data_IF_409439220338
#
_entry.id   IF_409439220338
#
_cell.length_a   1.000
_cell.length_b   1.000
_cell.length_c   1.000
_cell.angle_alpha   90.00
_cell.angle_beta   90.00
_cell.angle_gamma   90.00
#
_symmetry.space_group_name_H-M   'P 1'
#
loop_
_entity.id
_entity.type
_entity.pdbx_description
1 polymer ?
#
# COMPACT_ATOMS: atom_id res chain seq x y z
N UNK A 1 -9.80 -13.62 18.38
CA UNK A 1 -9.82 -13.50 16.79
C UNK A 1 -9.32 -14.81 15.98
N UNK A 2 -9.26 -14.57 14.71
CA UNK A 2 -8.40 -15.22 13.66
C UNK A 2 -7.70 -14.04 12.87
N UNK A 3 -6.71 -13.43 13.51
CA UNK A 3 -5.40 -12.96 13.33
C UNK A 3 -4.99 -13.52 11.81
N UNK A 4 -5.03 -12.80 10.45
CA UNK A 4 -5.15 -12.95 9.39
C UNK A 4 -3.76 -11.99 9.02
N UNK A 5 -2.62 -13.06 9.29
CA UNK A 5 -1.66 -12.42 8.62
C UNK A 5 -1.07 -11.54 7.31
N UNK A 6 -1.25 -10.52 7.14
CA UNK A 6 -1.18 -9.82 6.11
C UNK A 6 0.41 -9.18 5.55
N UNK A 7 1.07 -9.73 4.51
CA UNK A 7 2.16 -8.93 4.06
C UNK A 7 1.78 -8.19 2.76
N UNK A 8 2.35 -6.61 3.27
CA UNK A 8 2.00 -5.84 2.14
C UNK A 8 2.88 -5.10 1.24
N UNK A 9 3.74 -5.05 0.65
CA UNK A 9 4.39 -4.31 0.03
C UNK A 9 3.68 -3.40 -0.77
N UNK A 10 4.34 -2.28 -0.80
CA UNK A 10 4.53 -0.97 -1.42
C UNK A 10 4.30 -0.97 -2.84
N UNK A 11 4.92 -1.85 -3.43
CA UNK A 11 5.13 -2.26 -4.90
C UNK A 11 3.14 -2.91 -5.33
N UNK A 12 2.72 -3.76 -4.08
CA UNK A 12 1.59 -4.06 -4.57
C UNK A 12 0.52 -3.36 -4.37
N UNK A 13 0.53 -2.46 -3.34
CA UNK A 13 -0.06 -0.88 -3.28
C UNK A 13 -0.24 0.11 -4.36
N UNK A 14 0.92 -0.03 -4.72
CA UNK A 14 1.02 1.14 -6.10
C UNK A 14 0.26 0.19 -7.49
N UNK A 15 0.03 -1.16 -7.47
CA UNK A 15 -0.52 -1.96 -8.42
C UNK A 15 -2.03 -1.72 -8.63
N UNK A 16 -2.02 -2.27 -6.99
CA UNK A 16 -3.64 -2.34 -6.52
C UNK A 16 -4.19 -0.41 -7.22
N UNK A 17 -4.14 0.56 -6.85
CA UNK A 17 -4.42 1.80 -7.41
C UNK A 17 -3.98 2.03 -8.68
N UNK A 18 -3.11 1.83 -9.66
CA UNK A 18 -3.22 1.75 -10.80
C UNK A 18 -4.05 1.38 -11.24
N UNK A 19 -4.42 -0.58 -11.02
CA UNK A 19 -5.65 -0.57 -11.72
C UNK A 19 -7.03 0.05 -11.65
N UNK A 20 -7.40 0.59 -10.02
CA UNK A 20 -9.03 1.06 -9.76
C UNK A 20 -8.86 2.22 -10.28
N UNK A 21 -7.52 3.11 -10.05
CA UNK A 21 -7.32 4.31 -11.53
C UNK A 21 -7.64 4.28 -12.73
N UNK A 22 -7.11 3.58 -13.34
CA UNK A 22 -7.42 3.44 -14.82
C UNK A 22 -9.05 2.88 -15.04
N UNK A 23 -9.25 2.03 -14.20
CA UNK A 23 -10.43 1.50 -14.60
C UNK A 23 -11.73 2.81 -14.16
N UNK A 24 -11.31 3.95 -13.43
CA UNK A 24 -12.29 4.66 -12.86
C UNK A 24 -11.86 6.05 -14.27
N UNK A 25 -11.50 5.62 -15.37
CA UNK A 25 -10.69 6.89 -16.04
C UNK A 25 -9.61 7.83 -15.99
N UNK A 26 -8.98 7.73 -15.00
CA UNK A 26 -8.03 8.13 -14.59
C UNK A 26 -6.47 7.66 -15.10
N UNK A 27 -5.38 8.87 -15.42
CA UNK A 27 -3.89 8.38 -16.02
C UNK A 27 -2.97 8.34 -14.92
N UNK A 28 -3.01 7.69 -13.75
CA UNK A 28 -1.91 8.26 -13.01
C UNK A 28 -0.52 8.58 -13.18
N UNK A 29 0.36 9.31 -13.03
CA UNK A 29 1.64 9.09 -12.97
C UNK A 29 2.27 7.90 -12.28
N UNK A 30 3.76 7.22 -12.66
CA UNK A 30 4.97 6.11 -11.65
C UNK A 30 4.81 7.15 -10.17
N UNK A 31 5.32 8.89 -10.29
CA UNK A 31 5.46 8.54 -9.24
C UNK A 31 4.44 9.54 -8.22
N UNK A 32 3.22 9.86 -8.58
CA UNK A 32 1.90 9.70 -8.43
C UNK A 32 1.19 8.65 -7.05
N UNK A 33 2.10 7.32 -8.08
CA UNK A 33 1.24 5.80 -7.66
C UNK A 33 2.32 5.76 -6.25
N UNK A 34 3.87 6.17 -6.44
CA UNK A 34 4.58 5.90 -5.69
C UNK A 34 4.42 6.28 -3.94
N UNK A 35 4.00 7.69 -4.28
CA UNK A 35 3.10 8.68 -3.21
C UNK A 35 1.82 8.05 -2.85
N UNK A 36 1.20 7.65 -3.89
CA UNK A 36 -0.02 7.06 -3.19
C UNK A 36 0.46 6.05 -2.38
N UNK A 37 0.98 4.80 -2.41
CA UNK A 37 1.63 3.60 -1.61
C UNK A 37 2.35 4.06 -0.39
N UNK A 38 3.17 4.57 -0.60
CA UNK A 38 3.82 5.26 0.95
C UNK A 38 2.60 5.89 1.39
N UNK A 39 1.45 7.18 1.30
CA UNK A 39 1.07 7.72 1.94
C UNK A 39 -0.14 6.41 2.86
N UNK A 40 -0.11 5.31 2.05
CA UNK A 40 -1.52 4.22 2.37
C UNK A 40 -0.64 3.22 3.40
N UNK A 41 0.33 3.07 3.25
CA UNK A 41 1.45 2.44 4.32
C UNK A 41 1.67 2.68 5.23
N UNK A 42 2.11 3.82 5.35
CA UNK A 42 2.39 4.85 6.77
C UNK A 42 0.59 5.32 6.88
N UNK A 43 -0.59 4.80 6.34
CA UNK A 43 -1.87 5.01 7.61
C UNK A 43 -2.60 3.59 7.95
N UNK A 44 -2.22 2.64 7.17
CA UNK A 44 -2.01 1.35 7.77
C UNK A 44 -1.17 1.03 8.97
N UNK A 45 -0.41 1.06 8.49
CA UNK A 45 0.44 1.39 10.14
C UNK A 45 -0.20 2.38 11.28
N UNK A 46 -0.68 3.48 10.71
CA UNK A 46 -1.19 4.35 11.85
C UNK A 46 -2.39 3.79 12.79
N UNK A 47 -2.88 2.64 11.36
CA UNK A 47 -4.30 2.55 11.81
C UNK A 47 -4.30 0.85 12.76
N UNK A 48 -2.51 0.31 13.41
CA UNK A 48 -2.15 -0.35 13.54
C UNK A 48 -2.92 -1.90 13.12
N UNK A 49 -2.85 -2.40 11.51
CA UNK A 49 -3.04 -2.79 10.63
C UNK A 49 -2.66 -3.66 10.26
N UNK A 50 -0.82 -3.01 9.81
CA UNK A 50 0.06 -3.43 9.68
C UNK A 50 1.13 -3.37 10.86
N UNK A 51 2.08 -3.91 11.15
CA UNK A 51 3.35 -3.72 11.62
C UNK A 51 4.73 -3.37 10.71
N UNK A 52 5.39 -2.44 10.60
CA UNK A 52 6.79 -2.87 10.21
C UNK A 52 7.57 -3.99 10.80
N UNK A 53 8.14 -5.23 9.90
CA UNK A 53 9.01 -6.23 10.43
C UNK A 53 9.86 -5.42 10.05
N UNK A 54 10.71 -4.33 11.10
CA UNK A 54 12.03 -4.01 10.70
C UNK A 54 12.92 -5.32 11.15
N UNK A 55 13.73 -5.39 9.71
CA UNK A 55 14.59 -6.82 9.78
C UNK A 55 15.38 -6.54 11.05
N UNK A 56 15.41 -7.22 11.91
CA UNK A 56 16.37 -7.82 12.75
C UNK A 56 17.05 -8.45 12.52
N UNK A 57 18.30 -6.93 12.23
CA UNK A 57 19.98 -7.86 11.83
C UNK A 57 20.53 -6.95 10.55
#
# INVERSE_FOLDING_TARGET
MREIEVFIDTEEIAEFFFHELVKRGYVPSEEELEEIADITFEYLIEKSIIDEEEEDE
#
